data_IF_328375092560
#
_entry.id   IF_328375092560
#
_cell.length_a   1.000
_cell.length_b   1.000
_cell.length_c   1.000
_cell.angle_alpha   90.00
_cell.angle_beta   90.00
_cell.angle_gamma   90.00
#
_symmetry.space_group_name_H-M   'P 1'
#
loop_
_entity.id
_entity.type
_entity.pdbx_description
1 polymer ?
#
# COMPACT_ATOMS: atom_id res chain seq x y z
N UNK A 1 -8.93 13.48 -3.39
CA UNK A 1 -8.75 14.01 -2.01
C UNK A 1 -8.20 13.42 -0.70
N UNK A 2 -7.12 13.26 -0.62
CA UNK A 2 -6.37 12.41 0.46
C UNK A 2 -6.94 12.88 2.05
N UNK A 3 -7.47 11.82 2.20
CA UNK A 3 -8.16 11.70 4.16
C UNK A 3 -6.89 11.62 4.66
N UNK A 4 -6.30 12.44 5.39
CA UNK A 4 -5.28 12.93 6.04
C UNK A 4 -5.21 11.71 7.52
N UNK A 5 -6.23 11.37 7.67
CA UNK A 5 -6.84 10.43 8.87
C UNK A 5 -6.45 11.19 10.45
N UNK A 6 -6.40 12.22 10.65
CA UNK A 6 -5.81 13.28 11.97
C UNK A 6 -6.35 12.77 12.94
N UNK A 7 -8.00 12.52 12.17
CA UNK A 7 -8.99 12.27 13.42
C UNK A 7 -8.52 11.17 14.54
N UNK A 8 -7.72 9.76 13.81
CA UNK A 8 -7.43 8.52 14.67
C UNK A 8 -6.34 9.15 16.04
N UNK A 9 -6.00 10.09 15.53
CA UNK A 9 -4.99 10.80 16.95
C UNK A 9 -5.36 11.30 17.74
N UNK A 10 -7.35 11.91 17.38
CA UNK A 10 -7.75 12.03 18.90
C UNK A 10 -8.34 10.63 19.50
N UNK A 11 -8.75 9.44 19.14
CA UNK A 11 -8.87 8.78 19.70
C UNK A 11 -8.62 8.13 20.65
N UNK A 12 -9.13 7.57 21.80
CA UNK A 12 -9.02 7.14 23.03
C UNK A 12 -8.12 5.93 22.79
N UNK A 13 -6.63 6.27 23.58
CA UNK A 13 -5.39 5.39 23.49
C UNK A 13 -4.70 5.52 24.19
N UNK A 14 -3.23 4.45 24.94
CA UNK A 14 -2.26 5.01 25.32
C UNK A 14 -1.41 5.96 24.42
N UNK A 15 -0.12 6.12 25.17
CA UNK A 15 0.54 7.53 24.51
C UNK A 15 1.85 6.42 23.69
N UNK A 16 2.10 5.30 23.40
CA UNK A 16 2.69 4.26 22.88
C UNK A 16 1.68 3.82 21.60
N UNK A 17 0.45 3.55 21.58
CA UNK A 17 -0.54 3.60 20.56
C UNK A 17 -0.75 4.69 19.50
N UNK A 18 -0.75 6.10 20.03
CA UNK A 18 -0.79 7.45 19.40
C UNK A 18 0.47 7.91 18.96
N UNK A 19 1.77 7.23 19.63
CA UNK A 19 2.91 7.77 18.83
C UNK A 19 3.26 6.87 16.98
N UNK A 20 2.74 5.56 17.62
CA UNK A 20 3.03 4.72 16.55
C UNK A 20 1.91 4.74 15.50
N UNK A 21 1.04 5.19 15.42
CA UNK A 21 -0.71 5.60 14.91
C UNK A 21 0.46 6.73 13.97
N UNK A 22 0.96 7.66 14.67
CA UNK A 22 1.26 8.73 13.95
C UNK A 22 2.39 8.45 13.23
N UNK A 23 3.52 7.85 13.34
CA UNK A 23 4.56 7.24 12.48
C UNK A 23 3.97 6.76 11.38
N UNK A 24 2.91 5.42 11.45
CA UNK A 24 2.33 4.80 10.79
C UNK A 24 1.46 5.54 8.99
N UNK A 25 0.83 6.45 9.63
CA UNK A 25 -0.21 7.77 9.15
C UNK A 25 0.81 9.02 8.48
N UNK A 26 1.80 9.16 8.90
CA UNK A 26 2.43 9.96 8.04
C UNK A 26 3.27 9.22 7.12
N UNK A 27 3.31 8.35 7.25
CA UNK A 27 4.18 7.57 5.52
C UNK A 27 3.19 6.40 4.76
N UNK A 28 1.58 6.75 5.32
CA UNK A 28 0.87 5.88 4.26
C UNK A 28 1.02 6.16 2.77
N UNK A 29 1.22 5.08 2.18
CA UNK A 29 0.99 5.22 0.74
C UNK A 29 -0.43 5.87 0.53
N UNK A 30 -0.60 5.76 -0.70
CA UNK A 30 -1.81 5.53 -1.51
C UNK A 30 -2.66 4.92 -1.53
N UNK A 31 -2.27 3.78 -1.93
CA UNK A 31 -2.98 2.01 -1.51
C UNK A 31 -3.51 1.92 -0.20
N UNK A 32 -2.64 2.16 0.94
CA UNK A 32 -2.60 2.03 1.98
C UNK A 32 -3.76 3.16 2.94
N UNK A 33 -3.65 4.37 2.38
CA UNK A 33 -4.30 5.30 2.15
C UNK A 33 -6.36 5.31 2.06
N UNK A 34 -6.40 4.83 0.80
CA UNK A 34 -7.62 4.12 -0.04
C UNK A 34 -7.81 2.75 0.57
N UNK A 35 -7.43 1.39 1.38
CA UNK A 35 -7.80 0.51 2.02
C UNK A 35 -8.51 0.67 3.62
N UNK A 36 -7.34 2.41 3.87
CA UNK A 36 -8.21 2.45 5.33
C UNK A 36 -9.03 3.44 5.62
N UNK A 37 -9.18 3.92 4.09
CA UNK A 37 -10.47 5.02 4.22
C UNK A 37 -11.59 3.62 3.58
N UNK A 38 -11.52 2.87 3.02
CA UNK A 38 -12.73 1.69 3.00
C UNK A 38 -12.95 0.88 4.18
N UNK A 39 -12.02 0.38 4.72
CA UNK A 39 -11.98 -0.58 6.32
C UNK A 39 -12.56 0.41 7.71
N UNK A 40 -12.51 2.01 7.20
CA UNK A 40 -12.72 3.11 8.55
C UNK A 40 -14.18 3.67 8.15
N UNK A 41 -14.89 3.38 7.21
CA UNK A 41 -16.03 3.50 6.49
C UNK A 41 -16.95 2.16 6.94
N UNK A 42 -16.61 1.42 6.60
CA UNK A 42 -17.19 -0.32 6.93
C UNK A 42 -17.24 0.15 8.45
N UNK A 43 -16.08 0.08 9.44
CA UNK A 43 -15.98 -0.47 10.37
C UNK A 43 -14.98 0.72 11.31
N UNK A 44 -15.97 2.02 11.36
CA UNK A 44 -15.45 3.56 12.08
C UNK A 44 -14.77 2.94 13.76
N UNK A 45 -13.61 3.44 13.78
CA UNK A 45 -12.48 2.72 15.06
C UNK A 45 -12.81 3.81 16.34
N UNK A 46 -13.09 3.19 17.34
CA UNK A 46 -13.66 3.63 18.47
C UNK A 46 -12.44 4.25 19.47
N UNK A 47 -11.39 4.28 19.30
CA UNK A 47 -10.22 3.99 19.93
C UNK A 47 -8.84 3.52 19.43
N UNK A 48 -7.93 3.86 19.74
CA UNK A 48 -6.61 4.03 18.49
C UNK A 48 -6.24 2.34 18.61
N UNK A 49 -6.56 1.26 19.53
CA UNK A 49 -6.48 -0.20 19.12
C UNK A 49 -7.06 -0.63 17.96
N UNK A 50 -8.17 -0.23 17.41
CA UNK A 50 -9.28 -0.28 16.74
C UNK A 50 -8.27 0.14 15.45
N UNK A 51 -7.88 1.61 15.45
CA UNK A 51 -7.27 2.01 14.30
C UNK A 51 -6.07 0.93 14.07
N UNK A 52 -5.50 1.09 15.24
CA UNK A 52 -4.06 0.30 14.45
C UNK A 52 -4.47 -1.58 14.07
N UNK A 53 -5.40 -2.00 14.62
CA UNK A 53 -6.32 -3.18 13.79
C UNK A 53 -6.30 -2.57 12.50
N UNK A 54 -7.20 -1.89 11.76
CA UNK A 54 -7.12 -1.42 10.73
C UNK A 54 -6.20 -1.10 10.00
N UNK A 55 -5.15 -0.45 10.18
CA UNK A 55 -3.81 -0.36 9.52
C UNK A 55 -2.98 -1.48 9.64
N UNK A 56 -3.27 -2.79 10.57
CA UNK A 56 -2.36 -4.29 10.23
C UNK A 56 -3.12 -4.92 9.13
N UNK A 57 -4.82 -4.20 8.39
CA UNK A 57 -5.56 -5.48 7.99
C UNK A 57 -5.42 -4.60 6.66
N UNK A 58 -4.43 -3.56 6.30
CA UNK A 58 -4.13 -3.40 4.92
C UNK A 58 -3.71 -3.68 3.77
N UNK A 59 -3.10 -4.75 4.46
CA UNK A 59 -1.81 -5.97 3.12
C UNK A 59 -2.69 -6.72 2.77
N UNK A 60 -3.95 -6.92 3.70
CA UNK A 60 -5.20 -8.08 3.23
C UNK A 60 -5.83 -7.76 2.08
N UNK A 61 -5.70 -6.06 2.09
CA UNK A 61 -6.88 -5.81 1.22
C UNK A 61 -6.79 -5.58 0.04
N UNK A 62 -7.91 -6.09 -1.05
CA UNK A 62 -7.32 -6.03 -2.24
C UNK A 62 -7.94 -4.72 -3.32
N UNK A 63 -7.12 -3.89 -3.77
CA UNK A 63 -7.71 -2.62 -5.00
C UNK A 63 -8.05 -2.69 -6.10
N UNK A 64 -9.39 -3.09 -6.76
CA UNK A 64 -9.71 -3.37 -7.95
C UNK A 64 -9.40 -2.01 -8.80
N UNK A 65 -9.12 -1.54 -10.00
CA UNK A 65 -9.40 -0.29 -10.99
C UNK A 65 -10.87 -0.22 -11.54
N UNK A 66 -11.49 -0.14 -10.47
CA UNK A 66 -13.14 0.29 -11.04
C UNK A 66 -13.94 1.13 -9.89
N UNK A 67 -14.16 2.44 -10.64
CA UNK A 67 -15.24 3.47 -9.69
C UNK A 67 -16.51 3.59 -10.10
N UNK A 68 -17.01 2.20 -10.41
CA UNK A 68 -18.60 1.74 -10.68
C UNK A 68 -18.66 0.31 -10.54
N UNK A 69 -20.55 0.06 -10.18
CA UNK A 69 -20.42 -1.33 -10.30
C UNK A 69 -20.56 -1.65 -12.20
N UNK A 70 -20.37 -1.17 -13.17
CA UNK A 70 -20.75 -1.77 -14.93
C UNK A 70 -18.71 -1.56 -14.86
N UNK A 71 -18.10 -0.63 -14.36
CA UNK A 71 -16.56 -0.86 -14.25
C UNK A 71 -16.20 -2.07 -13.81
N UNK A 72 -16.60 -2.59 -12.49
CA UNK A 72 -16.13 -3.46 -11.35
C UNK A 72 -16.47 -4.52 -12.11
N UNK A 73 -17.44 -4.73 -13.11
CA UNK A 73 -18.20 -6.11 -13.72
C UNK A 73 -17.11 -6.37 -15.23
N UNK A 74 -16.62 -5.15 -15.71
CA UNK A 74 -15.78 -4.96 -16.48
C UNK A 74 -14.42 -5.70 -15.96
N UNK A 75 -14.39 -5.44 -15.25
CA UNK A 75 -13.16 -5.61 -14.69
C UNK A 75 -12.85 -7.13 -14.06
N UNK A 76 -13.89 -7.43 -13.87
CA UNK A 76 -13.55 -8.69 -13.53
C UNK A 76 -13.70 -10.19 -14.24
N UNK A 77 -14.36 -9.68 -15.25
CA UNK A 77 -14.54 -10.15 -17.00
C UNK A 77 -13.09 -10.47 -17.45
N UNK A 78 -12.13 -9.61 -17.16
CA UNK A 78 -10.60 -9.55 -17.83
C UNK A 78 -10.39 -10.96 -17.77
N UNK A 79 -10.33 -11.35 -16.60
CA UNK A 79 -9.94 -12.60 -16.42
C UNK A 79 -10.59 -14.34 -16.99
N UNK A 80 -11.52 -14.16 -17.44
CA UNK A 80 -12.42 -14.96 -18.06
C UNK A 80 -12.30 -14.74 -19.96
N UNK A 81 -12.27 -16.25 -20.32
CA UNK A 81 -12.31 -15.79 -22.05
C UNK A 81 -12.66 -14.28 -22.69
N UNK A 82 -12.10 -13.36 -23.09
CA UNK A 82 -12.71 -11.93 -23.31
C UNK A 82 -13.90 -12.20 -24.44
N UNK A 83 -15.29 -11.81 -23.76
CA UNK A 83 -16.88 -12.16 -24.52
C UNK A 83 -16.69 -11.52 -25.90
N UNK A 84 -16.94 -12.50 -26.94
CA UNK A 84 -16.92 -11.28 -28.38
C UNK A 84 -17.21 -10.10 -28.34
N UNK A 85 -17.05 -9.11 -29.15
CA UNK A 85 -17.10 -7.37 -29.16
C UNK A 85 -19.01 -7.43 -29.35
N UNK A 86 -19.76 -8.49 -30.32
CA UNK A 86 -20.81 -8.09 -30.52
C UNK A 86 -21.89 -8.53 -29.46
N UNK A 87 -21.40 -9.70 -28.20
CA UNK A 87 -21.80 -9.82 -27.29
C UNK A 87 -22.08 -8.50 -26.07
N UNK A 88 -20.89 -7.97 -26.14
CA UNK A 88 -20.67 -7.22 -25.12
C UNK A 88 -21.51 -5.52 -24.93
N UNK A 89 -22.76 -5.30 -26.23
CA UNK A 89 -23.53 -4.68 -26.05
C UNK A 89 -24.64 -5.37 -25.20
N UNK A 90 -24.86 -6.20 -24.81
CA UNK A 90 -25.89 -7.58 -24.32
C UNK A 90 -25.80 -7.62 -22.36
N UNK A 91 -24.38 -7.67 -22.47
CA UNK A 91 -23.72 -8.02 -21.25
C UNK A 91 -24.32 -7.03 -20.37
N UNK A 92 -25.06 -7.44 -19.41
CA UNK A 92 -25.24 -6.12 -18.17
C UNK A 92 -24.00 -6.23 -17.10
N UNK A 93 -23.06 -5.71 -17.21
CA UNK A 93 -21.94 -5.23 -16.75
C UNK A 93 -22.15 -4.60 -14.70
N UNK A 94 -23.27 -4.19 -15.00
CA UNK A 94 -23.55 -3.40 -13.41
C UNK A 94 -23.91 -4.44 -12.42
N UNK A 95 -24.84 -5.06 -13.19
CA UNK A 95 -25.54 -6.94 -12.18
C UNK A 95 -24.54 -7.41 -11.87
N UNK A 96 -23.53 -8.04 -13.15
CA UNK A 96 -21.89 -8.64 -12.62
C UNK A 96 -21.02 -8.33 -11.73
N UNK A 97 -21.15 -6.54 -11.32
CA UNK A 97 -19.90 -6.03 -10.75
C UNK A 97 -21.05 -6.36 -9.50
N UNK A 98 -22.40 -6.07 -9.24
CA UNK A 98 -23.28 -6.69 -8.24
C UNK A 98 -22.80 -7.53 -7.65
N UNK A 99 -22.98 -8.52 -8.40
CA UNK A 99 -22.43 -10.28 -8.25
C UNK A 99 -21.20 -9.88 -7.05
N UNK A 100 -20.09 -9.68 -8.44
CA UNK A 100 -18.94 -9.36 -7.77
C UNK A 100 -18.67 -8.91 -6.02
N UNK A 101 -19.34 -7.59 -5.90
CA UNK A 101 -19.02 -7.17 -4.57
C UNK A 101 -19.59 -8.22 -3.96
N UNK A 102 -20.48 -8.83 -3.61
CA UNK A 102 -21.58 -10.28 -3.05
C UNK A 102 -20.59 -11.35 -2.88
N UNK A 103 -19.78 -11.31 -3.52
CA UNK A 103 -18.38 -12.37 -2.92
C UNK A 103 -17.43 -11.75 -2.50
N UNK A 104 -17.10 -11.03 -3.11
CA UNK A 104 -15.94 -9.96 -2.73
C UNK A 104 -16.57 -9.00 -1.69
N UNK A 105 -17.21 -8.37 -0.87
CA UNK A 105 -17.32 -7.63 -0.13
C UNK A 105 -16.23 -6.46 0.13
N UNK A 106 -16.74 -4.83 -0.17
CA UNK A 106 -16.11 -4.04 -0.43
C UNK A 106 -16.39 -2.81 -0.36
N UNK A 107 -15.67 -1.42 -1.00
CA UNK A 107 -16.15 -0.29 -0.97
C UNK A 107 -15.85 0.45 -2.01
N UNK A 108 -16.19 1.03 -3.15
CA UNK A 108 -15.59 2.27 -3.69
C UNK A 108 -14.85 3.31 -3.28
N UNK A 109 -14.18 3.41 -3.49
CA UNK A 109 -13.13 4.84 -3.08
C UNK A 109 -12.07 5.21 -3.93
N UNK A 110 -11.91 6.55 -4.39
CA UNK A 110 -11.09 7.11 -5.55
C UNK A 110 -11.25 7.07 -6.98
N UNK A 111 -12.14 6.22 -7.27
CA UNK A 111 -12.32 5.63 -8.56
C UNK A 111 -11.88 3.91 -8.58
N UNK A 112 -11.55 3.22 -7.46
CA UNK A 112 -11.25 1.46 -7.38
C UNK A 112 -12.49 1.27 -6.30
N UNK A 113 -12.12 0.26 -6.21
CA UNK A 113 -13.60 -0.93 -5.41
C UNK A 113 -12.38 -1.91 -4.65
N UNK A 114 -12.73 -1.54 -3.20
CA UNK A 114 -11.41 -1.56 -2.69
C UNK A 114 -12.57 -2.71 -1.67
N UNK A 115 -11.61 -3.87 -2.04
CA UNK A 115 -12.21 -5.42 -1.67
C UNK A 115 -11.53 -5.36 0.05
N UNK A 116 -12.61 -5.64 0.93
CA UNK A 116 -12.12 -5.87 2.27
C UNK A 116 -11.10 -7.09 2.71
N UNK A 117 -10.59 -7.24 3.66
CA UNK A 117 -9.91 -8.38 4.02
C UNK A 117 -10.47 -9.77 3.73
N UNK A 118 -10.12 -11.03 3.30
CA UNK A 118 -10.66 -12.01 3.34
C UNK A 118 -11.32 -12.55 4.93
N UNK A 119 -11.89 -12.21 5.59
CA UNK A 119 -11.63 -12.89 6.98
C UNK A 119 -10.57 -13.17 6.92
N UNK A 120 -9.36 -12.40 7.82
CA UNK A 120 -8.31 -13.00 7.60
C UNK A 120 -7.72 -12.77 9.42
N UNK A 121 -6.81 -13.88 10.20
CA UNK A 121 -7.31 -14.06 11.39
C UNK A 121 -6.94 -13.00 12.48
N UNK A 122 -7.59 -13.62 13.82
CA UNK A 122 -7.19 -12.69 14.69
C UNK A 122 -6.00 -11.99 14.54
N UNK A 123 -6.35 -10.02 14.46
CA UNK A 123 -5.26 -9.27 14.36
C UNK A 123 -4.62 -9.53 15.42
N UNK A 124 -2.65 -9.13 15.06
CA UNK A 124 -1.90 -9.40 16.34
C UNK A 124 -2.01 -8.42 17.01
N UNK A 125 -3.04 -7.34 16.78
CA UNK A 125 -2.99 -6.60 18.42
C UNK A 125 -4.23 -6.74 19.20
N UNK A 126 -3.65 -6.59 20.26
CA UNK A 126 -5.48 -7.02 20.85
C UNK A 126 -5.64 -5.66 22.40
N UNK A 127 -4.94 -4.66 22.05
CA UNK A 127 -4.47 -4.09 23.01
C UNK A 127 -4.59 -3.91 24.41
N UNK A 128 -4.40 -5.51 25.24
CA UNK A 128 -4.19 -5.95 26.29
C UNK A 128 -3.04 -6.31 26.23
N UNK A 129 -1.77 -5.90 26.93
CA UNK A 129 -0.62 -6.94 27.13
C UNK A 129 -0.06 -6.99 25.73
N UNK A 130 -0.47 -6.66 24.79
CA UNK A 130 0.48 -7.18 23.12
C UNK A 130 1.34 -6.14 23.03
N UNK A 131 2.54 -6.64 22.58
CA UNK A 131 3.39 -5.08 22.32
C UNK A 131 2.86 -5.04 20.76
N UNK A 132 3.85 -3.35 20.51
CA UNK A 132 2.78 -2.86 19.22
C UNK A 132 3.67 -3.40 18.02
N UNK A 133 2.79 -3.56 16.93
CA UNK A 133 3.83 -4.78 16.10
C UNK A 133 4.83 -3.27 15.15
N UNK A 134 5.84 -4.32 14.80
CA UNK A 134 6.88 -3.11 14.24
C UNK A 134 6.26 -3.28 12.46
N UNK A 135 6.17 -2.24 12.19
CA UNK A 135 6.08 -2.04 10.59
C UNK A 135 7.42 -2.62 10.09
N UNK A 136 7.65 -3.65 9.24
CA UNK A 136 8.59 -4.43 9.18
C UNK A 136 8.53 -5.18 7.76
N UNK A 137 7.36 -5.11 7.25
CA UNK A 137 6.70 -5.08 5.77
C UNK A 137 7.45 -4.19 4.91
N UNK A 138 8.16 -3.70 4.47
CA UNK A 138 8.86 -2.72 3.88
C UNK A 138 10.11 -2.84 3.20
N UNK A 139 10.69 -2.34 2.38
CA UNK A 139 11.71 -1.69 1.88
C UNK A 139 12.25 -0.56 1.98
N UNK A 140 11.62 -0.10 1.21
CA UNK A 140 11.46 1.61 0.52
C UNK A 140 10.03 2.31 0.94
N UNK A 141 10.12 3.98 1.18
CA UNK A 141 9.43 4.00 1.24
C UNK A 141 9.43 5.58 0.46
N UNK A 142 9.05 6.22 -0.44
CA UNK A 142 9.20 7.23 -1.43
C UNK A 142 7.93 8.24 -1.01
N UNK A 143 8.49 9.53 -0.74
CA UNK A 143 7.41 10.49 -1.07
C UNK A 143 8.11 11.47 -2.37
N UNK A 144 6.62 11.41 -3.36
CA UNK A 144 6.64 11.81 -4.86
C UNK A 144 5.88 12.66 -5.06
N UNK A 145 6.44 13.76 -5.79
CA UNK A 145 5.65 14.94 -6.02
C UNK A 145 5.43 14.96 -7.07
N UNK A 146 4.56 15.85 -8.03
CA UNK A 146 4.42 17.02 -9.09
C UNK A 146 3.64 18.12 -9.75
N UNK A 147 3.99 18.80 -10.49
CA UNK A 147 3.78 20.12 -10.65
C UNK A 147 2.13 20.00 -10.35
N UNK A 148 1.30 18.95 -9.96
CA UNK A 148 -0.08 19.31 -9.91
C UNK A 148 -0.62 19.01 -8.80
N UNK A 149 0.27 18.32 -8.01
CA UNK A 149 0.46 17.64 -6.48
C UNK A 149 1.60 17.90 -5.90
N UNK A 150 2.39 19.38 -5.25
CA UNK A 150 3.42 19.46 -5.16
C UNK A 150 3.76 19.37 -3.64
N UNK A 151 2.77 19.23 -2.48
CA UNK A 151 3.10 18.29 -1.12
C UNK A 151 3.41 17.01 -1.31
N UNK A 152 3.32 16.07 -2.37
CA UNK A 152 3.42 15.01 -2.65
C UNK A 152 2.78 14.09 -2.33
N UNK A 153 2.94 12.71 -2.44
CA UNK A 153 2.42 11.69 -2.02
C UNK A 153 3.01 10.55 -0.99
N UNK A 154 2.74 9.70 -0.51
CA UNK A 154 3.83 8.31 -0.35
C UNK A 154 3.63 6.95 -1.26
N UNK A 155 4.40 6.61 -1.64
CA UNK A 155 4.58 5.12 -1.98
C UNK A 155 5.36 4.64 -0.84
N UNK A 156 4.90 3.13 -1.11
CA UNK A 156 5.61 1.90 -0.07
C UNK A 156 6.16 0.61 -0.93
N UNK A 157 7.31 0.23 -0.87
CA UNK A 157 7.73 -0.71 -1.57
C UNK A 157 8.10 -1.93 -0.35
N UNK A 158 8.13 -3.00 -0.88
CA UNK A 158 7.05 -3.87 -2.33
C UNK A 158 6.40 -3.75 -2.67
N UNK A 159 5.74 -3.75 -4.01
CA UNK A 159 4.22 -3.61 -4.03
C UNK A 159 3.37 -5.05 -4.02
N UNK A 160 4.69 -5.96 -3.89
CA UNK A 160 3.91 -7.79 -3.79
C UNK A 160 2.42 -8.30 -4.38
N UNK A 161 2.32 -7.81 -5.53
CA UNK A 161 0.94 -7.80 -6.75
C UNK A 161 1.65 -8.61 -7.65
N UNK A 162 2.88 -9.34 -7.72
CA UNK A 162 3.81 -10.44 -9.08
C UNK A 162 3.84 -9.29 -10.08
N UNK A 163 3.69 -7.80 -9.78
CA UNK A 163 4.11 -7.42 -11.53
C UNK A 163 5.70 -6.78 -11.43
N UNK A 164 6.04 -6.18 -12.49
CA UNK A 164 7.54 -5.01 -12.58
C UNK A 164 7.18 -4.03 -11.65
N UNK A 165 7.67 -3.72 -10.85
CA UNK A 165 7.78 -2.78 -9.93
C UNK A 165 7.42 -1.21 -10.57
N UNK A 166 7.66 -0.98 -11.91
CA UNK A 166 6.92 0.47 -12.56
C UNK A 166 4.98 -0.07 -12.69
N UNK A 167 5.16 -1.52 -12.65
CA UNK A 167 3.43 -1.40 -13.25
C UNK A 167 3.18 -1.95 -11.81
N UNK A 168 3.90 -2.21 -10.67
CA UNK A 168 2.73 -2.46 -9.34
C UNK A 168 1.74 -1.50 -9.05
N UNK A 169 0.54 -1.80 -8.22
CA UNK A 169 -0.54 -1.12 -8.17
C UNK A 169 0.11 -0.03 -6.95
N UNK A 170 1.20 0.10 -6.49
CA UNK A 170 1.37 1.04 -5.06
C UNK A 170 2.14 1.95 -6.35
N UNK A 171 3.06 1.75 -7.30
CA UNK A 171 2.90 2.69 -8.21
C UNK A 171 2.60 3.72 -9.07
N UNK A 172 1.11 2.50 -9.64
CA UNK A 172 0.18 3.01 -10.40
C UNK A 172 -0.68 4.07 -9.93
N UNK A 173 -1.13 3.74 -8.64
CA UNK A 173 -1.99 4.39 -7.56
C UNK A 173 -1.31 5.99 -7.49
N UNK A 174 0.14 5.90 -7.22
CA UNK A 174 0.79 6.81 -6.54
C UNK A 174 1.04 7.95 -8.02
N UNK A 175 1.01 7.43 -9.11
CA UNK A 175 1.04 8.63 -10.80
C UNK A 175 -0.10 8.74 -10.90
N UNK A 176 -1.34 8.00 -10.76
CA UNK A 176 -2.92 8.19 -10.59
C UNK A 176 -3.00 10.09 -9.86
N UNK A 177 -2.95 9.55 -8.62
CA UNK A 177 -2.95 11.02 -7.62
C UNK A 177 -1.80 11.82 -8.36
N UNK A 178 -0.89 11.57 -8.26
CA UNK A 178 0.20 12.94 -8.84
C UNK A 178 -0.20 13.01 -10.55
N UNK A 179 -1.52 12.38 -11.12
CA UNK A 179 -2.05 12.98 -12.14
C UNK A 179 -0.51 13.36 -13.14
N UNK A 180 0.31 11.86 -13.17
CA UNK A 180 1.28 12.11 -14.01
C UNK A 180 1.33 10.77 -14.89
N UNK A 181 1.98 10.23 -15.74
CA UNK A 181 1.83 9.07 -16.36
C UNK A 181 3.38 8.17 -16.16
N UNK A 182 4.17 8.53 -15.82
CA UNK A 182 5.29 8.29 -15.21
C UNK A 182 6.38 8.81 -14.49
N UNK A 183 7.41 7.53 -13.86
CA UNK A 183 7.91 7.80 -12.44
C UNK A 183 8.97 9.28 -13.02
N UNK A 184 9.40 9.45 -14.29
CA UNK A 184 10.33 10.73 -15.00
C UNK A 184 9.55 11.60 -14.93
N UNK A 185 8.15 12.15 -14.97
CA UNK A 185 7.53 13.07 -14.44
C UNK A 185 7.27 13.61 -13.00
N UNK A 186 7.78 12.74 -12.04
CA UNK A 186 7.68 13.18 -10.43
C UNK A 186 9.09 13.38 -10.12
N UNK A 187 9.26 14.28 -8.84
CA UNK A 187 10.06 14.67 -8.07
C UNK A 187 10.36 13.96 -6.95
N UNK A 188 11.32 13.78 -6.66
CA UNK A 188 11.97 12.88 -4.86
C UNK A 188 11.22 13.99 -4.20
N UNK A 189 10.44 14.06 -2.94
CA UNK A 189 10.80 14.73 -1.76
C UNK A 189 11.79 13.87 -0.64
N UNK A 190 11.49 13.44 -0.47
CA UNK A 190 12.05 12.29 0.94
C UNK A 190 12.03 10.33 0.34
N UNK A 191 12.96 10.07 0.71
CA UNK A 191 13.22 8.78 0.58
C UNK A 191 13.54 8.18 1.94
N UNK A 192 13.02 7.20 2.79
CA UNK A 192 13.41 6.25 3.77
C UNK A 192 13.57 5.08 3.01
N UNK A 193 14.94 4.09 3.79
CA UNK A 193 14.78 2.82 3.72
C UNK A 193 15.00 2.05 5.10
N UNK A 194 14.11 0.87 4.98
CA UNK A 194 14.03 -0.02 6.37
C UNK A 194 15.35 -0.53 6.76
N UNK A 195 16.42 -0.19 5.97
CA UNK A 195 17.67 -0.93 6.19
C UNK A 195 18.42 1.00 6.46
N UNK A 196 19.22 1.26 7.99
CA UNK A 196 19.90 2.44 7.99
C UNK A 196 21.13 2.14 7.35
N UNK A 197 22.01 1.75 6.90
CA UNK A 197 22.85 1.50 6.44
C UNK A 197 22.86 1.77 4.92
N UNK A 198 21.47 1.99 4.39
CA UNK A 198 21.63 2.10 2.92
C UNK A 198 21.55 3.56 2.65
N UNK A 199 21.98 4.34 3.56
CA UNK A 199 22.41 5.71 3.78
C UNK A 199 21.19 6.62 3.15
N UNK A 200 21.91 7.92 2.41
CA UNK A 200 20.96 9.21 1.69
C UNK A 200 20.49 8.37 0.65
N UNK A 201 19.21 7.36 -0.04
CA UNK A 201 19.20 7.03 -1.06
C UNK A 201 18.71 8.45 -2.05
N UNK A 202 18.28 9.31 -1.51
CA UNK A 202 17.86 11.23 -2.79
C UNK A 202 19.22 11.26 -3.19
N UNK A 203 20.66 11.15 -2.55
CA UNK A 203 21.85 11.23 -2.99
C UNK A 203 22.65 10.07 -4.30
N UNK A 204 21.83 8.80 -4.16
CA UNK A 204 22.45 7.72 -4.75
C UNK A 204 21.60 7.58 -5.61
N UNK A 205 20.54 7.88 -6.08
CA UNK A 205 20.01 7.92 -7.09
C UNK A 205 19.79 9.20 -8.05
N UNK A 206 19.97 8.68 -9.43
CA UNK A 206 19.32 9.96 -10.19
C UNK A 206 18.54 9.93 -11.03
N UNK A 207 17.36 8.47 -10.64
CA UNK A 207 16.18 8.14 -11.28
C UNK A 207 15.31 7.47 -10.56
N UNK A 208 14.51 8.14 -10.13
CA UNK A 208 13.31 8.11 -9.00
C UNK A 208 12.96 6.35 -9.95
N UNK A 209 12.58 6.02 -10.97
CA UNK A 209 12.25 4.19 -11.86
C UNK A 209 13.39 3.49 -11.60
N UNK A 210 14.91 4.12 -11.17
CA UNK A 210 15.35 2.87 -10.95
C UNK A 210 15.74 2.57 -9.34
N UNK A 211 15.41 3.99 -8.90
CA UNK A 211 15.05 3.70 -6.87
C UNK A 211 13.82 2.94 -6.90
N UNK A 212 12.82 3.12 -7.59
CA UNK A 212 11.92 2.05 -7.65
C UNK A 212 12.47 0.45 -7.79
N UNK A 213 12.76 0.38 -8.51
CA UNK A 213 13.12 -1.28 -8.87
C UNK A 213 13.90 -1.76 -8.37
N UNK A 214 14.71 -1.18 -7.46
CA UNK A 214 15.91 -1.45 -6.76
C UNK A 214 15.47 -1.50 -5.58
N UNK A 215 14.81 -0.66 -4.68
CA UNK A 215 14.04 -0.43 -3.77
C UNK A 215 12.41 -1.97 -3.45
N UNK A 216 12.15 -2.13 -4.60
CA UNK A 216 11.13 -3.32 -4.88
C UNK A 216 11.75 -4.59 -4.86
N UNK A 217 12.91 -4.58 -5.43
CA UNK A 217 13.93 -6.21 -5.75
C UNK A 217 14.43 -5.91 -4.01
N UNK A 218 14.76 -5.22 -3.36
CA UNK A 218 15.10 -4.60 -2.01
C UNK A 218 14.54 -5.75 -1.45
N UNK A 219 13.25 -5.69 -1.75
CA UNK A 219 11.86 -5.84 -0.49
C UNK A 219 11.58 -7.52 -0.70
N UNK A 220 11.64 -7.79 -2.26
CA UNK A 220 11.58 -9.49 -2.10
C UNK A 220 12.90 -10.03 -1.17
N UNK A 221 14.44 -9.14 -1.94
CA UNK A 221 15.62 -9.98 -0.96
C UNK A 221 15.39 -10.08 0.59
N UNK A 222 14.21 -8.94 1.01
CA UNK A 222 14.50 -9.12 2.73
C UNK A 222 13.24 -9.71 2.94
N UNK A 223 12.16 -10.14 2.08
CA UNK A 223 11.07 -11.19 2.27
C UNK A 223 11.63 -12.62 2.34
N UNK A 224 12.51 -13.11 1.79
CA UNK A 224 13.30 -14.29 1.48
C UNK A 224 14.03 -14.71 2.51
N UNK A 225 14.37 -14.00 3.39
CA UNK A 225 15.58 -14.12 4.91
C UNK A 225 16.34 -15.24 4.27
N UNK A 226 16.84 -15.08 3.36
CA UNK A 226 18.06 -15.50 2.40
C UNK A 226 18.13 -17.39 2.69
N UNK A 227 16.69 -17.53 2.56
CA UNK A 227 16.04 -19.05 2.59
C UNK A 227 15.91 -19.53 3.79
N UNK A 228 15.49 -18.52 4.81
CA UNK A 228 15.20 -19.00 6.37
C UNK A 228 16.57 -19.46 6.79
N UNK A 229 17.85 -18.44 6.67
CA UNK A 229 19.10 -18.38 7.18
C UNK A 229 19.03 -17.96 8.63
N UNK A 230 19.34 -18.79 9.43
CA UNK A 230 19.87 -18.29 10.82
C UNK A 230 20.23 -16.73 10.93
N UNK A 231 19.53 -15.73 11.25
CA UNK A 231 20.40 -14.67 11.60
C UNK A 231 20.75 -14.10 10.44
N UNK A 232 19.74 -13.84 9.21
CA UNK A 232 20.11 -13.37 8.04
C UNK A 232 20.25 -11.88 7.63
N UNK A 233 19.54 -11.00 8.28
CA UNK A 233 19.32 -9.85 8.31
C UNK A 233 20.56 -9.37 9.48
N UNK A 234 21.04 -9.65 10.72
CA UNK A 234 22.08 -9.18 11.41
C UNK A 234 23.17 -9.47 10.53
N UNK A 235 23.42 -10.92 9.82
CA UNK A 235 24.51 -10.52 9.16
C UNK A 235 24.46 -10.18 7.47
N UNK A 236 23.33 -9.33 6.63
CA UNK A 236 23.02 -8.61 5.94
C UNK A 236 23.41 -7.08 6.03
N UNK A 237 23.07 -6.67 7.88
CA UNK A 237 23.39 -5.23 7.92
C UNK A 237 24.71 -5.23 7.88
N UNK A 238 25.59 -6.35 9.14
CA UNK A 238 26.78 -6.34 9.46
C UNK A 238 27.67 -6.45 8.16
N UNK A 239 26.94 -6.62 6.81
CA UNK A 239 28.03 -6.77 5.36
C UNK A 239 27.82 -5.32 4.63
N UNK A 240 26.83 -5.12 4.81
CA UNK A 240 26.19 -3.53 4.58
C UNK A 240 27.70 -2.05 5.28
N UNK A 241 27.53 -3.29 6.44
CA UNK A 241 28.58 -1.68 7.46
C UNK A 241 29.91 -1.75 7.24
N UNK A 242 30.56 -3.35 6.62
CA UNK A 242 31.48 -3.70 6.39
C UNK A 242 32.35 -3.00 4.95
N UNK A 243 31.28 -2.79 4.38
CA UNK A 243 31.35 -2.13 2.59
C UNK A 243 31.22 -0.61 2.82
N UNK A 244 30.88 0.14 3.91
CA UNK A 244 30.96 1.46 3.97
C UNK A 244 29.51 2.09 3.33
N UNK A 245 28.59 1.20 3.20
CA UNK A 245 27.32 1.56 2.52
C UNK A 245 26.78 2.88 3.40
#
# INVERSE_FOLDING_TARGET
MMNDFKEFLELPGTPQEQEWLKEQLETLSVRESYALAAVSMGYPPEKAADAIKSILSLPDCTLHPAGSYEDLGKYSQKGAASLPEDVLPYVDFDHIGQEFEDEHPGLFIGGYYVEYPKKAAEPAYSGKNAFLPEDSDWSVKLKLASPAVPEGVWLRLPGYDGKMAEDADEVVLALDELRVKSLEDCTLLEARCILPEAGDLTKQYSSITDLVRDGDNLGYVLAEQGQGKAHWLDKFAAALEYEDC
#
